data_IF_791806183432
#
_entry.id   IF_791806183432
#
_cell.length_a   1.000
_cell.length_b   1.000
_cell.length_c   1.000
_cell.angle_alpha   90.00
_cell.angle_beta   90.00
_cell.angle_gamma   90.00
#
_symmetry.space_group_name_H-M   'P 1'
#
loop_
_entity.id
_entity.type
_entity.pdbx_description
1 polymer ?
#
# COMPACT_ATOMS: atom_id res chain seq x y z
N UNK A 1 2.85 -8.86 22.58
CA UNK A 1 2.19 -7.46 22.22
C UNK A 1 3.07 -6.95 21.34
N UNK A 2 4.29 -6.60 22.10
CA UNK A 2 5.52 -5.35 21.47
C UNK A 2 5.24 -5.85 19.95
N UNK A 3 5.86 -7.41 19.43
CA UNK A 3 6.00 -7.70 18.06
C UNK A 3 4.58 -7.33 17.68
N UNK A 4 3.47 -7.51 17.14
CA UNK A 4 2.34 -7.23 16.97
C UNK A 4 2.85 -5.33 16.82
N UNK A 5 2.57 -4.69 18.04
CA UNK A 5 2.04 -3.34 17.66
C UNK A 5 3.66 -3.01 16.86
N UNK A 6 4.87 -3.68 16.62
CA UNK A 6 5.98 -3.35 15.61
C UNK A 6 5.22 -3.55 14.43
N UNK A 7 4.62 -4.27 14.33
CA UNK A 7 4.17 -5.07 12.87
C UNK A 7 3.44 -4.02 11.97
N UNK A 8 1.96 -3.73 13.11
CA UNK A 8 1.42 -2.51 12.74
C UNK A 8 1.81 -1.20 12.58
N UNK A 9 2.98 -0.95 13.23
CA UNK A 9 3.84 0.50 12.95
C UNK A 9 4.58 0.22 11.76
N UNK A 10 4.90 -1.06 11.14
CA UNK A 10 5.47 -0.72 9.70
C UNK A 10 4.28 -0.80 8.52
N UNK A 11 3.01 -1.27 9.03
CA UNK A 11 2.18 -1.16 7.76
C UNK A 11 1.54 0.07 7.79
N UNK A 12 1.07 0.88 9.05
CA UNK A 12 1.16 3.00 9.22
C UNK A 12 1.96 3.44 8.71
N UNK A 13 3.47 3.11 8.86
CA UNK A 13 4.71 3.74 7.42
C UNK A 13 4.23 3.63 6.24
N UNK A 14 4.26 2.62 5.88
CA UNK A 14 3.83 2.23 4.29
C UNK A 14 2.56 2.69 3.84
N UNK A 15 1.72 3.05 5.14
CA UNK A 15 0.51 3.78 4.25
C UNK A 15 0.48 5.30 4.35
N UNK A 16 1.72 5.50 5.20
CA UNK A 16 1.81 7.12 4.71
C UNK A 16 2.53 7.40 3.86
N UNK A 17 3.59 6.57 3.42
CA UNK A 17 3.99 6.76 1.69
C UNK A 17 3.56 6.69 0.92
N UNK A 18 2.42 5.88 0.65
CA UNK A 18 1.31 5.41 -0.10
C UNK A 18 0.81 6.68 -0.66
N UNK A 19 0.23 7.52 0.37
CA UNK A 19 -0.84 8.73 1.24
C UNK A 19 0.15 9.53 0.63
N UNK A 20 1.11 9.76 0.43
CA UNK A 20 1.92 11.26 0.07
C UNK A 20 2.12 10.95 -1.12
N UNK A 21 2.73 9.66 -1.95
CA UNK A 21 2.78 9.45 -3.02
C UNK A 21 1.60 9.50 -3.65
N UNK A 22 0.77 9.09 -3.69
CA UNK A 22 -0.62 9.51 -4.39
C UNK A 22 -1.20 10.56 -4.25
N UNK A 23 -0.76 11.45 -3.32
CA UNK A 23 -0.95 13.40 -3.36
C UNK A 23 -0.47 13.80 -4.01
N UNK A 24 0.94 13.22 -4.35
CA UNK A 24 1.85 14.34 -5.44
C UNK A 24 1.07 14.42 -6.24
N UNK A 25 1.29 15.71 -7.08
CA UNK A 25 1.14 16.36 -8.50
C UNK A 25 2.32 15.69 -9.17
N UNK A 26 2.12 14.58 -9.54
CA UNK A 26 3.53 13.96 -10.42
C UNK A 26 2.48 13.28 -11.47
N UNK A 27 3.06 13.61 -12.68
CA UNK A 27 2.55 12.58 -14.17
C UNK A 27 1.80 12.12 -14.37
N UNK A 28 0.58 12.22 -14.91
CA UNK A 28 -0.12 10.98 -15.08
C UNK A 28 0.16 9.59 -14.75
N UNK A 29 -0.05 9.01 -12.92
CA UNK A 29 -0.36 7.89 -12.55
C UNK A 29 -0.96 6.87 -13.39
N UNK A 30 -0.29 5.71 -13.77
CA UNK A 30 -1.49 4.92 -14.70
C UNK A 30 -2.53 4.34 -13.90
N UNK A 31 -3.81 5.14 -14.66
CA UNK A 31 -5.00 4.73 -13.79
C UNK A 31 -5.03 3.31 -13.14
N UNK A 32 -4.38 2.09 -14.52
CA UNK A 32 -4.45 0.71 -13.96
C UNK A 32 -3.96 0.55 -12.47
N UNK A 33 -2.40 0.80 -12.72
CA UNK A 33 -2.01 0.69 -11.54
C UNK A 33 -2.52 1.43 -10.18
N UNK A 34 -3.10 2.94 -9.93
CA UNK A 34 -4.06 3.25 -9.08
C UNK A 34 -5.30 2.05 -8.67
N UNK A 35 -6.09 2.10 -9.50
CA UNK A 35 -6.99 1.35 -8.99
C UNK A 35 -6.56 -0.24 -8.59
N UNK A 36 -5.38 -0.61 -8.56
CA UNK A 36 -4.96 -2.17 -8.42
C UNK A 36 -4.88 -1.71 -6.94
N UNK A 37 -3.83 -0.07 -6.61
CA UNK A 37 -3.45 0.04 -5.50
C UNK A 37 -4.40 0.51 -4.48
N UNK A 38 -5.35 1.28 -5.30
CA UNK A 38 -7.34 1.43 -4.06
C UNK A 38 -7.63 0.19 -3.61
N UNK A 39 -7.68 -1.34 -4.74
CA UNK A 39 -8.20 -2.60 -4.56
C UNK A 39 -7.24 -3.14 -3.57
N UNK A 40 -6.67 -2.91 -3.20
CA UNK A 40 -6.05 -3.69 -2.44
C UNK A 40 -5.33 -2.90 -0.96
N UNK A 41 -5.77 -1.53 -0.50
CA UNK A 41 -6.34 -0.54 0.39
C UNK A 41 -7.63 -1.02 1.16
N UNK A 42 -8.53 -1.23 0.03
CA UNK A 42 -9.92 -1.27 0.69
C UNK A 42 -9.83 -2.76 1.10
N UNK A 43 -9.31 -3.56 0.62
CA UNK A 43 -9.19 -5.49 0.60
C UNK A 43 -8.67 -5.07 2.19
N UNK A 44 -7.43 -4.51 2.60
CA UNK A 44 -7.20 -4.55 3.65
C UNK A 44 -7.95 -3.44 5.22
N UNK A 45 -8.69 -2.41 4.38
CA UNK A 45 -9.84 -2.08 5.51
C UNK A 45 -10.83 -2.55 5.74
N UNK A 46 -10.84 -3.35 4.66
CA UNK A 46 -12.16 -4.53 5.08
C UNK A 46 -11.86 -5.66 6.41
N UNK A 47 -10.85 -6.20 6.11
CA UNK A 47 -10.45 -7.50 6.33
C UNK A 47 -10.28 -6.27 8.15
N UNK A 48 -10.02 -5.63 8.47
CA UNK A 48 -9.93 -4.17 9.63
C UNK A 48 -11.12 -4.12 10.21
N UNK A 49 -12.38 -3.70 9.58
CA UNK A 49 -13.56 -3.13 10.17
C UNK A 49 -14.45 -4.35 10.04
N UNK A 50 -14.72 -6.06 9.57
CA UNK A 50 -15.11 -7.18 9.70
C UNK A 50 -15.02 -7.43 11.30
N UNK A 51 -16.80 -6.65 11.95
CA UNK A 51 -17.05 -7.27 13.02
C UNK A 51 -16.94 -8.07 13.35
N UNK A 52 -17.03 -9.66 12.99
CA UNK A 52 -17.07 -11.12 13.08
C UNK A 52 -15.59 -11.43 12.70
N UNK A 53 -14.77 -11.02 12.47
CA UNK A 53 -13.40 -11.40 12.21
C UNK A 53 -12.66 -10.61 13.24
N UNK A 54 -11.35 -11.46 13.56
CA UNK A 54 -10.40 -10.98 14.32
C UNK A 54 -9.40 -10.72 12.99
N UNK A 55 -9.31 -9.89 12.53
CA UNK A 55 -7.87 -9.39 11.57
C UNK A 55 -7.03 -10.08 11.20
N UNK A 56 -6.36 -10.68 9.62
CA UNK A 56 -5.45 -10.68 9.64
C UNK A 56 -4.20 -10.41 9.77
N UNK A 57 -3.06 -10.30 10.58
CA UNK A 57 -1.67 -8.99 10.20
C UNK A 57 -1.00 -9.57 9.30
N UNK A 58 -1.15 -11.19 9.09
CA UNK A 58 -0.14 -11.44 7.63
C UNK A 58 -1.07 -11.12 6.39
N UNK A 59 -2.25 -10.66 6.36
CA UNK A 59 -3.37 -10.08 4.87
C UNK A 59 -3.25 -8.64 4.90
N UNK A 60 -3.30 -8.09 6.12
CA UNK A 60 -3.03 -6.86 6.00
C UNK A 60 -1.57 -6.29 5.76
N UNK A 61 -0.50 -6.79 6.31
CA UNK A 61 0.64 -6.63 5.62
C UNK A 61 1.04 -6.65 3.78
N UNK A 62 0.46 -8.17 3.69
CA UNK A 62 0.86 -8.33 2.18
C UNK A 62 -0.29 -7.23 1.50
N UNK A 63 -1.41 -6.71 1.80
CA UNK A 63 -2.55 -5.97 1.21
C UNK A 63 -1.29 -4.54 0.74
N UNK A 64 -1.13 -4.10 2.14
CA UNK A 64 -0.42 -2.94 2.35
C UNK A 64 1.02 -3.02 1.72
N UNK A 65 1.78 -3.87 1.32
CA UNK A 65 3.21 -4.24 0.99
C UNK A 65 2.84 -4.13 -0.79
N UNK A 66 1.96 -4.87 -0.66
CA UNK A 66 1.67 -5.07 -2.65
C UNK A 66 1.41 -3.72 -2.90
N UNK A 67 0.48 -3.09 -2.32
CA UNK A 67 -0.10 -1.54 -2.70
C UNK A 67 1.01 -0.43 -3.03
N UNK A 68 2.11 -0.38 -1.86
CA UNK A 68 3.48 -0.08 -1.95
C UNK A 68 4.18 -0.56 -2.78
N UNK A 69 4.71 -1.66 -2.94
CA UNK A 69 5.08 -1.78 -4.07
C UNK A 69 4.21 -1.61 -5.65
N UNK A 70 3.12 -1.35 -5.94
CA UNK A 70 3.11 -1.18 -7.42
C UNK A 70 3.02 -0.02 -7.13
N UNK A 71 3.17 1.09 -6.57
CA UNK A 71 3.08 2.35 -6.28
C UNK A 71 4.52 3.17 -7.04
N UNK A 72 5.59 2.78 -6.04
CA UNK A 72 6.72 2.75 -6.18
C UNK A 72 8.09 1.81 -7.64
N UNK A 73 6.96 0.86 -8.02
CA UNK A 73 7.76 -0.11 -8.81
C UNK A 73 7.85 0.80 -10.23
N UNK A 74 7.27 1.70 -10.69
CA UNK A 74 7.12 2.27 -12.15
C UNK A 74 8.28 3.38 -12.35
N UNK A 75 9.02 3.72 -10.74
CA UNK A 75 10.00 5.00 -10.80
C UNK A 75 11.50 4.17 -11.19
N UNK A 76 11.46 3.20 -10.84
CA UNK A 76 12.67 2.10 -10.65
C UNK A 76 13.20 1.71 -13.04
N UNK A 77 11.83 2.03 -13.83
CA UNK A 77 11.68 2.04 -15.05
C UNK A 77 11.58 3.40 -15.59
N UNK A 78 10.87 4.36 -15.35
CA UNK A 78 11.48 5.34 -15.99
C UNK A 78 12.45 5.97 -15.43
N UNK A 79 13.49 5.54 -14.37
CA UNK A 79 14.77 5.73 -14.57
C UNK A 79 15.80 5.26 -15.73
N UNK A 80 15.48 3.88 -15.96
CA UNK A 80 16.38 3.10 -16.71
C UNK A 80 16.02 3.55 -18.68
N UNK A 81 15.01 4.11 -18.49
CA UNK A 81 14.75 4.16 -20.29
C UNK A 81 15.20 5.97 -20.61
N UNK A 82 15.39 6.82 -19.36
CA UNK A 82 16.16 7.83 -19.80
C UNK A 82 17.46 8.15 -19.84
N UNK A 83 18.09 6.46 -19.92
CA UNK A 83 20.36 6.74 -19.55
C UNK A 83 20.66 6.07 -20.92
#
# INVERSE_FOLDING_TARGET
>A
MEQKELRLRKVQYLICDIMDEMNMESEKKNLETLQKVIDHLSGAIGDLVDPSSTYSLDYLERKVHTAHYLLFKNDRKAYLCNK
#
